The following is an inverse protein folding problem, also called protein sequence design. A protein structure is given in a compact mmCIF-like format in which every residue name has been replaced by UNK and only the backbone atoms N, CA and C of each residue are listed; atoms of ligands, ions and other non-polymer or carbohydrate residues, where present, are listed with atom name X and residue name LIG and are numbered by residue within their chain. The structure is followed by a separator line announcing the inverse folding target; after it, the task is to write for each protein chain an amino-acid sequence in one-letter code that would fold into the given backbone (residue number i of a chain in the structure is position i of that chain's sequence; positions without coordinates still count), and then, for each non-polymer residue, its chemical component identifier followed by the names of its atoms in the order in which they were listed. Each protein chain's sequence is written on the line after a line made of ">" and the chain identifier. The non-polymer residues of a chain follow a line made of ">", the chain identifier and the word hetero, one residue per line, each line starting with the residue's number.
data_IF_696821973559
#
_entry.id   IF_696821973559
#
_cell.length_a   1.000
_cell.length_b   1.000
_cell.length_c   1.000
_cell.angle_alpha   90.00
_cell.angle_beta   90.00
_cell.angle_gamma   90.00
#
_symmetry.space_group_name_H-M   'P 1'
#
loop_
_entity.id
_entity.type
_entity.pdbx_description
1 polymer ?
#
# COMPACT_ATOMS: atom_id res chain seq x y z
N UNK A 1 0.76 7.43 19.21
CA UNK A 1 2.41 7.62 19.19
C UNK A 1 3.43 8.62 20.51
N UNK A 2 4.22 7.77 20.71
CA UNK A 2 5.31 8.31 21.56
C UNK A 2 6.30 8.84 20.82
N UNK A 3 6.47 10.53 20.63
CA UNK A 3 7.39 11.20 20.26
C UNK A 3 8.63 11.31 21.52
N UNK A 4 9.49 11.79 20.48
CA UNK A 4 10.71 11.91 21.21
C UNK A 4 11.51 13.10 20.78
N UNK A 5 11.88 13.90 21.66
CA UNK A 5 12.84 15.27 21.49
C UNK A 5 13.69 14.82 21.02
N UNK A 6 14.60 14.13 22.06
CA UNK A 6 16.12 13.39 21.46
C UNK A 6 16.50 11.70 21.49
N UNK A 7 17.21 11.35 21.22
CA UNK A 7 17.70 10.26 21.44
C UNK A 7 17.34 9.16 22.50
N UNK A 8 17.24 7.97 22.69
CA UNK A 8 17.06 7.91 24.31
C UNK A 8 18.86 7.48 24.59
N UNK A 9 19.87 7.12 23.51
CA UNK A 9 20.78 7.36 24.33
C UNK A 9 21.97 7.97 23.64
N UNK A 10 23.14 8.48 23.46
CA UNK A 10 24.29 9.61 22.32
C UNK A 10 23.81 10.92 22.11
N UNK A 11 24.64 11.60 21.75
CA UNK A 11 24.41 12.60 21.31
C UNK A 11 22.86 13.35 20.37
N UNK A 12 22.50 14.37 20.67
CA UNK A 12 21.37 14.87 20.13
C UNK A 12 21.54 15.36 18.66
N UNK A 13 20.54 15.81 17.78
CA UNK A 13 20.73 16.53 16.64
C UNK A 13 21.00 16.27 15.51
N UNK A 14 20.23 14.78 15.26
CA UNK A 14 20.11 14.41 13.78
C UNK A 14 18.78 14.80 13.40
N UNK A 15 18.80 15.14 12.48
CA UNK A 15 17.45 15.36 11.26
C UNK A 15 16.67 13.92 11.10
N UNK A 16 15.97 13.67 12.15
CA UNK A 16 15.00 12.54 12.64
C UNK A 16 13.66 12.85 12.04
N UNK A 17 12.79 12.02 11.68
CA UNK A 17 11.23 12.54 11.10
C UNK A 17 10.90 10.98 11.87
N UNK A 18 9.72 11.75 12.80
CA UNK A 18 8.79 10.31 13.81
C UNK A 18 7.71 10.40 12.77
N UNK A 19 6.98 9.30 12.16
CA UNK A 19 5.99 9.44 11.28
C UNK A 19 5.36 8.18 11.31
N UNK A 20 3.56 9.01 10.89
CA UNK A 20 2.61 8.42 10.73
C UNK A 20 2.02 8.59 9.43
N UNK A 21 2.03 8.12 8.61
CA UNK A 21 1.46 8.11 7.07
C UNK A 21 -0.07 7.07 6.17
N UNK A 22 -0.69 7.48 5.92
CA UNK A 22 -1.36 6.81 4.85
C UNK A 22 -1.08 7.43 3.42
N UNK A 23 -0.52 6.05 2.90
CA UNK A 23 0.13 6.13 1.74
C UNK A 23 -0.48 4.74 0.35
N UNK A 24 -0.36 5.15 -1.08
CA UNK A 24 -0.59 4.39 -1.71
C UNK A 24 0.59 3.52 -2.25
N UNK A 25 0.46 2.44 -2.73
CA UNK A 25 1.78 2.02 -3.59
C UNK A 25 2.31 3.05 -4.63
N UNK A 26 3.63 3.35 -4.05
CA UNK A 26 4.46 4.15 -5.42
C UNK A 26 4.99 3.60 -6.70
N UNK A 27 4.69 4.12 -7.35
CA UNK A 27 5.23 3.77 -8.61
C UNK A 27 5.05 5.08 -9.20
N UNK A 28 6.96 5.23 -9.22
CA UNK A 28 7.60 6.61 -9.67
C UNK A 28 6.82 6.95 -11.60
N UNK A 29 6.34 7.80 -11.68
CA UNK A 29 6.07 8.65 -12.64
C UNK A 29 4.48 7.95 -13.10
N UNK A 30 3.93 6.92 -11.77
CA UNK A 30 2.38 6.71 -12.27
C UNK A 30 1.44 7.31 -11.58
N UNK A 31 0.67 7.39 -11.51
CA UNK A 31 -0.91 7.13 -10.79
C UNK A 31 -1.48 5.83 -10.76
N UNK A 32 -2.21 5.72 -9.59
CA UNK A 32 -2.33 6.50 -8.69
C UNK A 32 -1.02 7.01 -7.28
N UNK A 33 -1.00 8.12 -7.06
CA UNK A 33 -0.13 8.42 -5.85
C UNK A 33 -1.03 9.24 -5.08
N UNK A 34 -1.32 8.47 -4.00
CA UNK A 34 -1.41 9.52 -2.60
C UNK A 34 -1.27 9.05 -1.13
N UNK A 35 -0.84 10.40 -0.52
CA UNK A 35 -0.23 10.58 0.29
C UNK A 35 -0.54 11.62 1.62
N UNK A 36 -1.12 10.75 3.26
CA UNK A 36 -1.79 11.88 4.33
C UNK A 36 -0.56 11.47 4.93
N UNK A 37 0.06 12.86 6.10
CA UNK A 37 1.28 12.03 6.69
C UNK A 37 1.13 13.20 8.30
N UNK A 38 1.56 12.78 8.88
CA UNK A 38 1.99 13.35 10.60
C UNK A 38 3.62 12.77 10.25
N UNK A 39 4.36 14.10 10.47
CA UNK A 39 5.95 14.09 10.56
C UNK A 39 6.26 14.94 11.28
N UNK A 40 6.84 14.32 12.45
CA UNK A 40 7.41 14.93 13.78
C UNK A 40 8.95 15.02 13.85
N UNK A 41 9.15 16.37 13.48
CA UNK A 41 10.90 16.51 13.40
C UNK A 41 11.48 17.03 15.38
N UNK A 42 12.01 17.20 15.81
CA UNK A 42 12.40 17.34 16.64
C UNK A 42 13.46 18.28 16.98
N UNK A 43 14.24 18.12 15.79
CA UNK A 43 15.77 18.80 15.91
C UNK A 43 15.24 20.14 14.90
N UNK A 44 14.24 20.26 13.77
CA UNK A 44 14.05 21.36 13.27
C UNK A 44 12.66 21.34 12.41
N UNK A 45 12.62 22.18 11.52
CA UNK A 45 11.55 21.64 10.14
C UNK A 45 12.35 21.07 8.97
N UNK A 46 11.03 20.79 8.18
CA UNK A 46 12.03 20.84 6.52
C UNK A 46 11.92 22.33 6.21
N UNK A 47 13.04 22.82 5.21
CA UNK A 47 13.37 23.62 4.45
C UNK A 47 13.06 24.79 5.38
N UNK A 48 12.67 24.84 6.81
CA UNK A 48 12.77 25.82 7.52
C UNK A 48 13.33 27.34 8.33
N UNK A 49 15.21 26.84 8.58
CA UNK A 49 16.00 26.99 8.71
C UNK A 49 15.87 27.13 10.50
N UNK A 50 14.86 26.54 11.07
CA UNK A 50 14.62 26.47 11.84
C UNK A 50 14.84 25.36 12.90
N UNK A 51 15.44 25.31 14.31
CA UNK A 51 15.66 24.05 15.23
C UNK A 51 14.29 24.13 16.33
N UNK A 52 13.28 24.43 15.88
CA UNK A 52 12.05 24.53 16.68
C UNK A 52 11.66 23.42 16.27
N UNK A 53 11.27 22.31 17.43
CA UNK A 53 10.74 21.09 17.26
C UNK A 53 9.25 21.23 16.61
N UNK A 54 8.80 20.37 15.77
CA UNK A 54 7.71 21.16 14.41
C UNK A 54 6.97 19.80 14.26
N UNK A 55 6.04 19.85 14.06
CA UNK A 55 5.16 18.57 13.05
C UNK A 55 4.66 19.13 12.17
N UNK A 56 5.00 18.62 11.03
CA UNK A 56 4.27 18.47 9.68
C UNK A 56 3.35 17.42 9.13
N UNK A 57 2.11 18.11 8.97
CA UNK A 57 0.95 17.70 8.58
C UNK A 57 0.44 18.00 6.97
N UNK A 58 0.35 16.97 6.42
CA UNK A 58 0.40 16.91 4.96
C UNK A 58 -0.25 16.04 4.03
N UNK A 59 -0.26 16.05 3.08
CA UNK A 59 -1.21 15.38 1.82
C UNK A 59 -0.66 15.65 0.58
N UNK A 60 0.05 14.75 -0.29
CA UNK A 60 0.56 14.65 -1.76
C UNK A 60 -0.47 13.88 -2.58
N UNK A 61 -0.04 14.40 -3.92
CA UNK A 61 -0.94 14.06 -4.86
C UNK A 61 0.07 13.71 -6.48
N UNK A 62 0.63 12.82 -6.65
CA UNK A 62 1.33 12.51 -7.77
C UNK A 62 2.88 13.30 -7.74
N UNK A 63 3.58 12.72 -8.88
CA UNK A 63 4.99 13.07 -9.05
C UNK A 63 5.50 14.40 -9.22
N UNK A 64 4.82 15.34 -9.73
CA UNK A 64 5.28 16.79 -9.95
C UNK A 64 5.81 17.59 -8.84
N UNK A 65 6.76 17.18 -7.79
CA UNK A 65 7.26 17.86 -6.72
C UNK A 65 7.18 19.50 -6.89
N UNK A 66 7.10 19.91 -8.61
CA UNK A 66 7.34 21.40 -8.26
C UNK A 66 6.39 21.91 -8.58
N UNK A 67 4.85 21.47 -8.80
CA UNK A 67 3.53 21.79 -8.58
C UNK A 67 3.11 22.23 -7.28
N UNK A 68 3.33 23.46 -6.77
CA UNK A 68 2.69 23.06 -4.83
C UNK A 68 1.25 22.99 -4.90
N UNK A 69 0.46 23.14 -6.03
CA UNK A 69 -0.67 22.64 -6.13
C UNK A 69 -1.25 21.17 -5.89
N UNK A 70 -0.15 20.36 -5.99
CA UNK A 70 -0.15 18.89 -6.13
C UNK A 70 -0.17 18.56 -3.93
N UNK A 71 0.24 19.57 -3.47
CA UNK A 71 1.01 19.09 -1.92
C UNK A 71 -0.08 20.14 -1.29
N UNK A 72 -0.51 19.45 -0.10
CA UNK A 72 -1.11 20.33 0.71
C UNK A 72 -0.28 20.17 2.02
N UNK A 73 0.24 21.06 2.80
CA UNK A 73 1.37 21.33 4.52
C UNK A 73 1.15 22.27 5.07
N UNK A 74 0.88 21.65 6.45
CA UNK A 74 1.04 22.94 7.54
C UNK A 74 2.06 22.27 8.18
N UNK A 75 2.96 23.29 8.80
CA UNK A 75 3.68 23.43 10.10
C UNK A 75 3.05 23.97 11.26
N UNK A 76 2.70 23.17 12.48
CA UNK A 76 2.71 23.24 13.98
C UNK A 76 4.05 23.18 14.70
N UNK A 77 4.67 23.73 15.19
CA UNK A 77 5.61 24.43 16.11
C UNK A 77 5.24 24.00 17.67
N UNK A 78 6.13 23.17 17.92
CA UNK A 78 5.98 23.25 19.20
C UNK A 78 6.75 21.52 20.10
N UNK A 79 7.33 21.65 20.97
CA UNK A 79 7.56 20.07 21.02
C UNK A 79 6.46 19.45 21.79
N UNK A 80 6.49 17.73 21.06
CA UNK A 80 5.75 16.94 21.18
C UNK A 80 6.03 15.89 21.92
N UNK A 81 7.34 15.86 22.85
CA UNK A 81 7.52 14.86 23.62
C UNK A 81 6.80 14.44 24.46
N UNK A 82 6.48 12.94 24.33
CA UNK A 82 5.44 12.22 24.78
C UNK A 82 4.59 11.07 23.89
N UNK A 83 3.73 10.72 24.80
CA UNK A 83 2.51 9.96 24.17
C UNK A 83 1.06 11.21 23.54
N UNK A 84 0.95 11.12 22.20
CA UNK A 84 -0.21 12.01 21.67
C UNK A 84 -1.03 11.01 20.94
N UNK A 85 -2.47 11.41 20.75
CA UNK A 85 -2.88 10.56 19.58
C UNK A 85 -3.40 11.50 18.64
N UNK A 86 -2.46 10.68 17.38
CA UNK A 86 -3.00 11.42 16.19
C UNK A 86 -4.27 10.49 15.44
N UNK A 87 -5.03 12.15 14.81
CA UNK A 87 -6.22 11.45 13.78
C UNK A 87 -6.28 11.77 12.70
N UNK A 88 -6.34 10.96 11.96
CA UNK A 88 -6.74 11.78 10.64
C UNK A 88 -8.28 11.51 10.08
N UNK A 89 -8.96 12.50 9.53
CA UNK A 89 -10.56 12.38 9.41
C UNK A 89 -10.14 12.24 7.44
N UNK A 90 -10.91 11.06 6.93
CA UNK A 90 -10.70 11.32 5.31
C UNK A 90 -12.59 11.26 5.49
N UNK A 91 -12.96 12.13 4.19
CA UNK A 91 -14.20 12.66 4.04
C UNK A 91 -13.93 12.70 2.66
N UNK A 92 -14.98 12.75 1.68
CA UNK A 92 -15.02 12.62 0.46
C UNK A 92 -14.73 14.55 -0.27
N UNK A 93 -13.59 14.52 -0.63
CA UNK A 93 -12.82 15.47 -1.11
C UNK A 93 -12.53 16.24 -0.26
N UNK A 94 -12.05 15.82 0.84
CA UNK A 94 -11.41 16.69 1.80
C UNK A 94 -10.55 15.94 3.34
N UNK A 95 -9.95 16.12 4.11
CA UNK A 95 -9.08 15.49 4.82
C UNK A 95 -8.69 16.80 5.69
N UNK A 96 -8.71 15.95 7.11
CA UNK A 96 -8.47 17.00 8.80
C UNK A 96 -7.63 16.00 10.04
N UNK A 97 -6.50 16.75 9.66
CA UNK A 97 -5.54 16.22 11.13
C UNK A 97 -5.83 16.96 12.37
N UNK A 98 -5.85 16.08 14.00
CA UNK A 98 -6.34 16.48 15.04
C UNK A 98 -4.40 15.63 15.86
N UNK A 99 -4.30 16.90 16.76
CA UNK A 99 -3.31 15.94 17.80
C UNK A 99 -4.06 15.94 19.08
N UNK A 100 -4.29 15.06 20.05
CA UNK A 100 -5.13 15.40 21.08
C UNK A 100 -6.51 15.65 20.87
N UNK A 101 -7.32 16.04 19.98
CA UNK A 101 -8.15 16.28 19.66
C UNK A 101 -8.70 17.42 19.19
N UNK A 102 -7.30 18.28 19.50
CA UNK A 102 -7.04 19.60 18.57
C UNK A 102 -6.87 19.51 17.84
N UNK A 103 -7.87 20.44 16.62
CA UNK A 103 -7.68 20.70 15.49
C UNK A 103 -6.50 21.22 15.16
N UNK A 104 -5.72 20.70 14.10
CA UNK A 104 -4.49 21.28 13.35
C UNK A 104 -4.65 21.81 11.88
N UNK A 105 -4.76 21.24 11.01
CA UNK A 105 -5.09 21.57 9.24
C UNK A 105 -5.95 20.42 9.03
N UNK A 106 -6.77 21.21 7.38
CA UNK A 106 -7.47 20.43 6.93
C UNK A 106 -6.91 20.94 5.23
N UNK A 107 -6.75 19.80 4.63
CA UNK A 107 -6.73 20.40 2.49
C UNK A 107 -8.24 19.41 1.90
N UNK A 108 -8.52 20.39 1.01
CA UNK A 108 -9.73 19.86 0.51
C UNK A 108 -9.00 19.65 -1.31
N UNK A 109 -9.97 19.55 -2.24
CA UNK A 109 -9.99 19.03 -3.54
C UNK A 109 -8.80 18.35 -4.05
N UNK A 110 -7.60 18.76 -4.71
CA UNK A 110 -7.26 17.97 -5.86
C UNK A 110 -5.99 16.89 -4.92
N UNK A 111 -5.76 17.50 -3.36
CA UNK A 111 -5.01 17.35 -2.91
C UNK A 111 -5.38 16.02 -1.84
N UNK A 112 -6.75 15.97 -1.74
CA UNK A 112 -7.75 14.98 -1.02
C UNK A 112 -7.35 13.89 -1.11
N UNK A 113 -7.08 12.68 -0.52
CA UNK A 113 -6.89 11.18 -0.72
C UNK A 113 -8.11 10.65 -1.35
N UNK A 114 -7.86 9.90 -2.42
CA UNK A 114 -8.80 9.56 -3.62
C UNK A 114 -8.64 8.32 -3.58
N UNK A 115 -7.48 7.11 -3.04
CA UNK A 115 -7.52 6.02 -2.90
C UNK A 115 -7.06 5.51 -1.90
N UNK A 116 -7.51 3.69 -1.70
CA UNK A 116 -7.39 2.94 -0.63
C UNK A 116 -5.71 3.57 0.03
N UNK A 117 -5.38 3.25 0.79
CA UNK A 117 -4.20 3.48 1.47
C UNK A 117 -3.42 2.29 2.68
N UNK A 118 -2.13 2.11 2.73
CA UNK A 118 -1.40 1.52 3.58
C UNK A 118 -1.52 2.24 4.67
N UNK A 119 -1.42 2.24 6.12
CA UNK A 119 -1.06 2.60 7.16
C UNK A 119 0.11 2.14 7.51
N UNK A 120 1.06 3.38 7.56
CA UNK A 120 2.67 3.12 8.05
C UNK A 120 3.49 4.10 9.63
N UNK A 121 3.87 3.28 10.04
CA UNK A 121 4.56 4.08 11.18
C UNK A 121 6.07 3.66 10.93
N UNK A 122 7.10 4.45 10.92
CA UNK A 122 8.40 5.25 10.57
C UNK A 122 9.42 5.82 10.84
N UNK A 123 10.50 5.45 11.47
CA UNK A 123 11.32 6.05 11.80
C UNK A 123 12.38 7.01 10.74
N UNK A 124 12.08 7.77 10.37
CA UNK A 124 13.57 8.22 9.27
C UNK A 124 14.65 9.42 10.02
N UNK A 125 15.57 9.00 9.00
CA UNK A 125 16.62 9.78 9.19
C UNK A 125 17.46 10.37 7.89
N UNK A 126 17.20 11.86 7.51
CA UNK A 126 17.40 12.26 6.41
C UNK A 126 18.84 13.15 6.65
N UNK A 127 19.78 12.62 5.56
CA UNK A 127 20.92 13.33 5.64
C UNK A 127 20.84 14.82 4.44
N UNK A 128 19.73 15.14 3.98
CA UNK A 128 19.16 16.00 3.21
C UNK A 128 19.50 17.48 3.83
N UNK A 129 20.15 18.59 2.90
CA UNK A 129 20.38 20.20 3.36
C UNK A 129 19.33 20.84 3.38
N UNK A 130 18.57 20.97 4.16
CA UNK A 130 17.30 21.72 4.71
C UNK A 130 17.59 23.55 4.73
N UNK A 131 19.28 23.89 4.66
CA UNK A 131 20.00 25.23 4.63
C UNK A 131 20.59 25.47 3.72
N UNK A 132 20.76 26.47 3.11
CA UNK A 132 21.35 27.10 1.89
C UNK A 132 22.82 26.66 1.98
N UNK A 133 23.30 26.55 3.27
CA UNK A 133 25.07 26.60 3.96
C UNK A 133 24.78 25.29 3.71
N UNK A 134 24.16 23.82 4.01
CA UNK A 134 24.43 22.53 4.05
C UNK A 134 25.59 22.29 5.48
N UNK A 135 25.34 23.48 6.63
CA UNK A 135 26.65 22.95 7.69
C UNK A 135 26.04 22.48 9.00
N UNK A 136 24.69 22.81 8.89
CA UNK A 136 24.24 22.60 10.29
C UNK A 136 23.09 21.56 10.12
N UNK A 137 22.59 20.66 9.40
CA UNK A 137 21.73 20.32 9.12
C UNK A 137 21.99 18.66 8.45
N UNK A 138 21.27 17.49 8.48
CA UNK A 138 21.60 16.28 8.38
C UNK A 138 22.28 15.11 9.80
N UNK A 139 23.28 14.65 9.46
CA UNK A 139 23.29 13.82 10.16
C UNK A 139 24.68 14.38 11.46
N UNK A 140 24.48 14.01 12.69
CA UNK A 140 25.60 14.59 13.43
C UNK A 140 27.06 13.95 12.37
N UNK A 141 28.37 14.56 12.21
CA UNK A 141 29.36 13.98 11.79
C UNK A 141 30.52 14.20 13.12
N UNK A 142 30.00 12.70 13.61
CA UNK A 142 30.72 11.78 14.73
C UNK A 142 30.53 10.61 14.67
N UNK A 143 31.57 9.80 15.21
CA UNK A 143 31.08 8.29 15.27
C UNK A 143 30.53 7.82 16.85
N UNK A 144 29.94 8.81 17.36
CA UNK A 144 28.83 8.24 18.81
C UNK A 144 27.96 7.46 18.73
N UNK A 145 27.80 6.09 19.49
CA UNK A 145 26.41 5.57 19.83
C UNK A 145 25.60 6.41 19.67
N UNK A 146 24.10 6.20 19.06
CA UNK A 146 22.97 6.65 19.13
C UNK A 146 21.86 5.83 18.86
N UNK A 147 20.63 5.83 19.85
CA UNK A 147 19.63 4.98 19.61
C UNK A 147 18.68 5.60 19.84
N UNK A 148 17.09 5.29 18.87
CA UNK A 148 16.14 6.28 19.28
C UNK A 148 15.07 5.00 18.97
N UNK A 149 13.79 5.08 19.26
CA UNK A 149 12.67 4.00 19.15
C UNK A 149 11.74 4.76 18.96
N UNK A 150 10.42 4.19 18.28
CA UNK A 150 9.47 4.41 17.81
C UNK A 150 8.32 3.56 18.37
N UNK A 151 7.54 4.29 19.39
CA UNK A 151 6.39 3.27 20.24
C UNK A 151 5.11 4.02 19.62
N UNK A 152 4.38 2.57 19.20
CA UNK A 152 2.47 2.74 19.01
C UNK A 152 2.04 1.61 19.68
N UNK A 153 0.93 2.96 20.69
CA UNK A 153 0.18 1.68 21.31
C UNK A 153 -1.06 1.50 20.81
N UNK A 154 -1.50 1.89 20.11
CA UNK A 154 -2.49 1.20 19.18
C UNK A 154 -2.77 1.92 18.03
N UNK A 155 -3.59 1.56 17.01
CA UNK A 155 -4.39 2.06 15.88
C UNK A 155 -5.51 1.71 15.89
N UNK A 156 -6.32 2.41 15.25
CA UNK A 156 -7.67 2.29 15.49
C UNK A 156 -7.82 3.03 13.90
N UNK A 157 -8.81 2.23 12.93
CA UNK A 157 -9.20 2.21 12.26
C UNK A 157 -10.76 2.18 11.47
N UNK A 158 -11.94 3.02 11.24
CA UNK A 158 -13.41 2.81 11.39
C UNK A 158 -13.99 3.23 9.51
N UNK A 159 -14.42 2.36 8.98
CA UNK A 159 -14.82 2.99 7.50
C UNK A 159 -15.96 3.20 7.54
N UNK A 160 -16.30 4.43 7.03
CA UNK A 160 -17.56 4.72 6.87
C UNK A 160 -18.02 5.01 8.12
N UNK A 161 -18.03 5.64 8.77
CA UNK A 161 -17.91 6.41 10.52
C UNK A 161 -16.81 7.21 10.54
N UNK A 162 -17.22 9.00 10.43
CA UNK A 162 -16.44 9.98 10.96
C UNK A 162 -16.53 10.04 12.83
N UNK A 163 -15.75 9.26 13.01
CA UNK A 163 -15.52 9.67 14.49
C UNK A 163 -14.60 10.89 14.87
N UNK A 164 -15.70 11.31 15.91
CA UNK A 164 -15.31 12.83 16.61
C UNK A 164 -13.84 12.71 17.44
N UNK A 165 -12.47 13.08 16.73
CA UNK A 165 -11.52 13.18 17.65
C UNK A 165 -11.90 12.70 18.91
N UNK A 166 -12.26 13.69 19.83
CA UNK A 166 -12.54 13.31 21.39
C UNK A 166 -12.52 12.30 21.79
N UNK A 167 -13.43 11.81 20.52
CA UNK A 167 -14.14 9.81 21.17
C UNK A 167 -13.35 8.90 21.09
N UNK A 168 -11.97 9.49 19.84
CA UNK A 168 -11.52 7.80 19.72
C UNK A 168 -10.83 7.50 20.81
N UNK A 169 -10.47 7.86 21.77
CA UNK A 169 -9.79 6.91 23.08
C UNK A 169 -10.68 6.24 23.61
N UNK A 170 -12.02 6.83 23.68
CA UNK A 170 -13.25 6.60 24.64
C UNK A 170 -13.74 5.09 23.84
N UNK A 171 -13.38 4.72 22.42
CA UNK A 171 -13.48 3.83 21.71
C UNK A 171 -12.37 2.52 21.79
N UNK A 172 -11.32 3.31 21.75
CA UNK A 172 -10.10 2.38 21.68
C UNK A 172 -10.41 1.63 23.21
N UNK A 173 -10.63 2.14 24.45
CA UNK A 173 -10.57 2.06 25.38
C UNK A 173 -11.81 0.83 25.71
N UNK A 174 -12.87 0.87 25.24
CA UNK A 174 -13.68 -0.12 24.91
C UNK A 174 -13.54 -1.14 24.39
N UNK A 175 -12.97 -1.02 23.07
CA UNK A 175 -12.27 -2.44 22.47
C UNK A 175 -11.45 -2.83 23.82
N UNK A 176 -10.56 -2.31 24.18
CA UNK A 176 -9.08 -2.61 24.82
C UNK A 176 -10.16 -3.59 25.80
N UNK A 177 -11.01 -3.15 26.70
CA UNK A 177 -11.73 -3.97 27.42
C UNK A 177 -12.90 -4.48 27.42
N UNK A 178 -12.98 -4.92 26.14
CA UNK A 178 -13.57 -6.05 25.61
C UNK A 178 -12.77 -7.32 25.19
N UNK A 179 -11.35 -6.95 25.47
CA UNK A 179 -10.22 -8.31 24.82
C UNK A 179 -9.83 -8.14 23.70
N UNK A 180 -10.54 -7.28 22.79
CA UNK A 180 -10.30 -7.12 21.11
C UNK A 180 -9.03 -6.77 20.82
N UNK A 181 -7.71 -7.48 20.76
CA UNK A 181 -6.83 -7.41 20.01
C UNK A 181 -6.70 -7.24 18.16
N UNK A 182 -7.56 -7.71 17.80
CA UNK A 182 -7.67 -7.17 16.52
C UNK A 182 -9.01 -7.67 16.00
N UNK A 183 -9.62 -6.57 15.20
CA UNK A 183 -10.91 -6.89 14.53
C UNK A 183 -10.40 -6.44 12.59
N UNK A 184 -10.85 -7.40 11.99
CA UNK A 184 -10.99 -7.00 10.39
C UNK A 184 -12.24 -7.63 10.02
N UNK A 185 -13.54 -6.60 10.30
CA UNK A 185 -14.34 -6.48 9.67
C UNK A 185 -14.30 -5.53 8.57
N UNK A 186 -14.29 -6.64 7.37
CA UNK A 186 -14.35 -6.54 5.69
C UNK A 186 -16.04 -7.52 5.38
N UNK A 187 -16.41 -7.62 6.30
CA UNK A 187 -17.55 -8.65 5.82
C UNK A 187 -18.86 -7.88 6.03
N UNK A 188 -19.19 -7.29 5.44
CA UNK A 188 -21.06 -6.98 5.61
C UNK A 188 -21.22 -7.54 5.34
N UNK A 189 -22.17 -8.51 6.53
CA UNK A 189 -23.18 -8.95 6.17
C UNK A 189 -24.45 -7.71 6.98
N UNK A 190 -25.16 -7.15 6.08
CA UNK A 190 -26.31 -6.52 6.42
C UNK A 190 -27.20 -6.44 5.47
N UNK A 191 -28.02 -7.89 5.52
CA UNK A 191 -29.34 -8.28 4.64
C UNK A 191 -30.06 -6.15 4.80
N UNK A 192 -30.24 -6.39 3.83
CA UNK A 192 -31.34 -5.20 3.52
C UNK A 192 -32.20 -5.94 1.82
N UNK A 193 -33.47 -6.07 2.21
CA UNK A 193 -34.14 -6.05 1.04
C UNK A 193 -34.39 -5.17 0.21
N UNK A 194 -34.70 -5.12 -0.83
CA UNK A 194 -36.08 -4.30 -1.82
C UNK A 194 -35.79 -4.57 -3.22
N UNK A 195 -37.01 -5.15 -3.89
CA UNK A 195 -37.88 -4.93 -5.08
C UNK A 195 -36.62 -4.30 -6.39
N UNK A 196 -37.10 -5.05 -7.44
CA UNK A 196 -36.50 -4.73 -8.85
C UNK A 196 -36.86 -3.78 -9.34
N UNK A 197 -36.04 -2.96 -10.27
CA UNK A 197 -36.01 -2.42 -11.38
C UNK A 197 -35.11 -2.01 -11.97
N UNK A 198 -35.40 -2.00 -13.72
CA UNK A 198 -33.82 -2.17 -14.53
C UNK A 198 -32.34 -2.67 -14.49
N UNK A 199 -32.26 -3.28 -15.46
CA UNK A 199 -30.36 -3.99 -15.44
C UNK A 199 -30.10 -2.42 -15.27
N UNK A 200 -29.02 -2.40 -14.49
CA UNK A 200 -28.09 -1.20 -13.82
C UNK A 200 -26.77 -1.40 -14.92
N UNK A 201 -25.92 -0.74 -15.63
CA UNK A 201 -24.86 -1.69 -15.69
C UNK A 201 -23.83 -1.00 -14.87
N UNK A 202 -22.50 -1.85 -15.09
CA UNK A 202 -21.54 -2.14 -13.45
C UNK A 202 -20.29 -2.19 -14.34
N UNK A 203 -18.89 -1.42 -13.93
CA UNK A 203 -17.83 -1.39 -14.14
C UNK A 203 -17.05 -2.43 -13.84
N UNK A 204 -16.43 -3.49 -14.25
CA UNK A 204 -15.18 -4.34 -13.95
C UNK A 204 -14.55 -3.50 -13.86
N UNK A 205 -13.56 -2.86 -13.24
CA UNK A 205 -13.04 -2.19 -12.76
C UNK A 205 -11.69 -3.02 -12.34
N UNK A 206 -10.50 -3.41 -12.85
CA UNK A 206 -9.58 -4.01 -12.33
C UNK A 206 -9.71 -5.63 -11.29
N UNK A 207 -11.40 -6.00 -11.91
CA UNK A 207 -11.24 -7.42 -11.31
C UNK A 207 -12.84 -7.13 -9.85
N UNK A 208 -13.11 -5.93 -9.54
CA UNK A 208 -13.69 -5.47 -8.69
C UNK A 208 -15.21 -4.96 -9.68
N UNK A 209 -16.25 -5.07 -9.08
CA UNK A 209 -17.55 -4.76 -9.72
C UNK A 209 -18.08 -3.50 -9.27
N UNK A 210 -18.05 -1.98 -9.63
CA UNK A 210 -18.81 -1.02 -9.24
C UNK A 210 -19.91 -0.65 -10.10
N UNK A 211 -20.79 0.01 -9.22
CA UNK A 211 -21.78 0.26 -10.38
C UNK A 211 -21.68 1.74 -11.19
N UNK A 212 -21.77 1.58 -12.78
CA UNK A 212 -22.22 3.21 -13.02
C UNK A 212 -22.80 4.21 -12.37
N UNK A 213 -22.32 5.32 -12.52
CA UNK A 213 -22.51 6.47 -11.82
C UNK A 213 -23.81 7.09 -12.82
N UNK A 214 -24.59 7.31 -11.87
CA UNK A 214 -25.96 8.01 -13.04
C UNK A 214 -25.73 9.65 -12.87
N UNK A 215 -24.88 10.04 -11.66
CA UNK A 215 -24.93 11.55 -12.08
C UNK A 215 -23.69 12.10 -12.02
N UNK A 216 -22.30 11.57 -13.24
CA UNK A 216 -21.19 11.61 -13.82
C UNK A 216 -21.16 10.80 -14.72
N UNK A 217 -20.69 11.30 -15.53
CA UNK A 217 -19.99 10.73 -16.78
C UNK A 217 -18.83 10.30 -16.82
N UNK A 218 -17.88 10.76 -15.81
CA UNK A 218 -16.53 10.35 -16.23
C UNK A 218 -15.35 10.97 -14.26
N UNK A 219 -14.93 9.85 -14.15
CA UNK A 219 -14.30 9.42 -12.78
C UNK A 219 -14.74 8.76 -11.60
N UNK A 220 -14.64 8.74 -10.95
CA UNK A 220 -15.20 8.11 -9.54
C UNK A 220 -16.36 8.89 -8.45
N UNK A 221 -17.25 7.98 -8.38
CA UNK A 221 -18.41 8.72 -7.40
C UNK A 221 -18.94 8.05 -6.56
N UNK A 222 -19.89 8.68 -5.61
CA UNK A 222 -20.82 7.64 -4.68
C UNK A 222 -21.64 7.93 -5.18
N UNK A 223 -22.34 6.64 -5.15
CA UNK A 223 -23.59 6.83 -4.94
C UNK A 223 -25.12 5.77 -4.50
N UNK A 224 -25.92 5.58 -3.99
CA UNK A 224 -27.00 4.22 -3.38
C UNK A 224 -25.65 4.11 -2.00
N UNK A 225 -24.77 4.75 -1.22
CA UNK A 225 -24.12 3.96 0.13
C UNK A 225 -22.77 2.99 -0.78
N UNK A 226 -22.41 3.17 -2.10
CA UNK A 226 -21.09 2.23 -2.57
C UNK A 226 -20.35 2.91 -3.63
N UNK A 227 -19.01 2.41 -3.78
CA UNK A 227 -18.40 2.99 -4.99
C UNK A 227 -18.95 3.16 -6.43
N UNK A 228 -19.14 4.04 -6.96
CA UNK A 228 -19.60 3.80 -8.87
C UNK A 228 -18.28 4.40 -9.44
N UNK A 229 -18.15 3.83 -10.77
CA UNK A 229 -17.46 4.47 -11.77
C UNK A 229 -18.16 5.30 -12.82
N UNK A 230 -17.87 6.23 -13.44
CA UNK A 230 -18.26 7.26 -14.47
C UNK A 230 -18.23 5.96 -15.76
N UNK A 231 -19.51 6.17 -16.82
CA UNK A 231 -19.06 5.46 -17.54
C UNK A 231 -17.72 5.27 -18.68
N UNK A 232 -17.73 7.03 -19.07
CA UNK A 232 -16.63 7.08 -20.07
C UNK A 232 -14.53 6.51 -19.16
N UNK A 233 -14.44 6.56 -17.93
CA UNK A 233 -13.63 6.09 -17.47
C UNK A 233 -13.93 4.46 -17.41
N UNK A 234 -15.59 3.91 -16.89
CA UNK A 234 -14.99 2.45 -17.13
C UNK A 234 -14.95 2.06 -18.52
N UNK A 235 -15.11 2.95 -19.38
CA UNK A 235 -14.84 2.23 -21.13
C UNK A 235 -13.33 2.58 -21.40
N UNK A 236 -12.50 3.03 -20.41
CA UNK A 236 -11.00 2.85 -21.04
C UNK A 236 -10.38 2.01 -20.81
N UNK A 237 -10.86 1.48 -20.07
CA UNK A 237 -10.22 -0.69 -19.93
C UNK A 237 -10.53 -1.30 -20.95
N UNK A 238 -9.38 -2.13 -21.14
CA UNK A 238 -9.32 -3.08 -22.11
C UNK A 238 -9.75 -4.47 -21.55
N UNK A 239 -10.43 -5.35 -22.40
CA UNK A 239 -11.12 -6.50 -22.19
C UNK A 239 -9.92 -7.40 -21.32
N UNK A 240 -10.30 -8.30 -20.19
CA UNK A 240 -11.71 -8.28 -19.67
C UNK A 240 -12.67 -7.38 -18.73
N UNK A 241 -11.69 -6.29 -18.50
CA UNK A 241 -12.32 -5.52 -17.78
C UNK A 241 -13.28 -4.16 -18.49
N UNK A 242 -13.21 -3.35 -17.65
CA UNK A 242 -14.56 -2.80 -18.44
C UNK A 242 -16.40 -2.49 -18.20
N UNK A 243 -17.36 -1.88 -18.89
CA UNK A 243 -18.31 -1.82 -18.77
C UNK A 243 -19.01 -2.88 -18.95
N UNK A 244 -19.89 -3.41 -17.52
CA UNK A 244 -20.19 -4.98 -18.18
C UNK A 244 -22.43 -4.39 -18.04
N UNK A 245 -22.90 -4.98 -18.48
CA UNK A 245 -24.41 -5.45 -18.41
C UNK A 245 -24.82 -6.30 -16.82
N UNK A 246 -25.48 -6.04 -15.73
CA UNK A 246 -26.01 -6.65 -15.13
C UNK A 246 -26.67 -8.10 -15.44
N UNK A 247 -26.68 -8.98 -15.14
CA UNK A 247 -27.54 -9.93 -15.96
C UNK A 247 -26.07 -11.19 -15.64
N UNK A 248 -24.70 -11.27 -15.80
CA UNK A 248 -23.99 -12.55 -15.52
C UNK A 248 -23.07 -11.96 -14.38
N UNK A 249 -23.87 -12.01 -13.32
CA UNK A 249 -23.29 -12.89 -11.51
C UNK A 249 -22.65 -13.81 -11.61
N UNK A 250 -21.22 -13.61 -12.06
CA UNK A 250 -20.40 -14.43 -11.37
C UNK A 250 -19.70 -14.14 -10.13
N UNK A 251 -20.18 -14.11 -8.91
CA UNK A 251 -18.95 -13.95 -7.88
C UNK A 251 -17.72 -13.59 -8.13
N UNK A 252 -16.77 -12.36 -8.45
CA UNK A 252 -15.22 -12.35 -8.82
C UNK A 252 -14.66 -13.26 -8.10
N UNK A 253 -14.42 -14.30 -8.69
CA UNK A 253 -13.51 -15.39 -8.18
C UNK A 253 -12.22 -14.72 -7.48
N UNK A 254 -11.37 -14.43 -6.28
CA UNK A 254 -10.22 -13.84 -5.60
C UNK A 254 -9.49 -14.11 -6.79
N UNK A 255 -8.91 -12.61 -7.14
CA UNK A 255 -7.55 -12.98 -7.82
C UNK A 255 -6.91 -11.67 -7.13
N UNK A 256 -5.42 -11.91 -7.28
CA UNK A 256 -3.90 -11.34 -6.27
C UNK A 256 -2.86 -11.44 -7.58
N UNK A 257 -3.08 -10.07 -8.02
CA UNK A 257 -1.23 -10.11 -8.48
C UNK A 257 -0.17 -9.18 -7.63
N UNK A 258 0.75 -9.94 -7.86
CA UNK A 258 1.94 -9.80 -7.11
C UNK A 258 3.27 -9.49 -7.77
N UNK A 259 3.85 -8.31 -7.92
CA UNK A 259 5.31 -8.27 -8.60
C UNK A 259 6.20 -9.04 -7.96
N UNK A 260 7.09 -9.57 -8.87
CA UNK A 260 7.73 -10.29 -8.27
C UNK A 260 9.21 -9.75 -7.35
N UNK A 261 9.38 -8.67 -7.85
CA UNK A 261 10.35 -7.64 -6.74
C UNK A 261 9.46 -7.44 -5.31
N UNK A 262 8.70 -7.33 -5.26
CA UNK A 262 7.94 -7.40 -3.53
C UNK A 262 8.24 -8.23 -3.00
N UNK A 263 8.92 -9.19 -3.26
CA UNK A 263 9.77 -10.10 -1.83
C UNK A 263 9.59 -9.72 -0.62
N UNK A 264 9.33 -9.93 0.00
CA UNK A 264 9.68 -9.65 1.48
C UNK A 264 11.04 -10.73 1.68
N UNK A 265 11.37 -11.81 1.89
CA UNK A 265 12.58 -12.28 1.22
C UNK A 265 13.16 -12.74 0.81
N UNK A 266 14.16 -12.74 0.06
CA UNK A 266 15.28 -13.41 -0.56
C UNK A 266 16.57 -14.25 -0.71
N UNK A 267 16.80 -14.95 -1.42
CA UNK A 267 18.56 -15.26 -1.85
C UNK A 267 18.78 -15.71 -3.06
N UNK A 268 19.95 -14.64 -3.13
CA UNK A 268 20.60 -15.23 -4.73
C UNK A 268 20.13 -14.29 -6.06
N UNK A 269 18.84 -13.19 -5.71
CA UNK A 269 18.62 -12.89 -6.73
C UNK A 269 18.35 -11.37 -6.95
N UNK A 270 18.85 -10.79 -8.31
CA UNK A 270 18.66 -9.31 -8.30
C UNK A 270 17.55 -8.70 -9.47
N UNK A 271 17.74 -8.00 -9.23
CA UNK A 271 16.47 -6.71 -9.90
C UNK A 271 16.94 -5.72 -11.23
N UNK A 272 15.96 -6.03 -12.46
CA UNK A 272 16.86 -5.02 -12.84
C UNK A 272 15.25 -4.52 -13.78
N UNK A 273 15.39 -3.11 -14.82
CA UNK A 273 14.05 -2.50 -15.58
C UNK A 273 13.79 -4.19 -16.70
N UNK A 274 12.29 -3.96 -16.21
CA UNK A 274 11.39 -4.64 -17.57
C UNK A 274 11.50 -4.16 -18.63
N UNK A 275 10.94 -4.46 -20.01
CA UNK A 275 10.61 -3.71 -20.93
C UNK A 275 9.73 -4.78 -21.16
N UNK A 276 8.84 -5.58 -20.57
CA UNK A 276 7.50 -6.12 -20.68
C UNK A 276 6.39 -4.96 -20.60
N UNK A 277 5.47 -5.38 -21.18
CA UNK A 277 4.07 -4.41 -21.27
C UNK A 277 3.64 -4.31 -19.45
N UNK A 278 3.55 -3.09 -19.10
CA UNK A 278 3.15 -3.11 -17.96
C UNK A 278 4.53 -1.69 -16.82
N UNK A 279 5.45 -2.06 -17.55
CA UNK A 279 6.86 -1.32 -17.26
C UNK A 279 7.39 -2.28 -15.75
N UNK A 280 8.20 -1.26 -14.91
CA UNK A 280 8.30 -2.14 -13.62
C UNK A 280 9.99 -2.93 -13.43
N UNK A 281 9.93 -3.30 -12.46
CA UNK A 281 11.11 -4.25 -12.78
C UNK A 281 10.77 -5.79 -12.89
N UNK A 282 12.07 -6.53 -12.97
CA UNK A 282 11.86 -8.16 -12.87
C UNK A 282 12.93 -8.42 -11.99
N UNK A 283 12.33 -9.92 -11.27
CA UNK A 283 13.68 -10.66 -10.63
C UNK A 283 14.59 -11.48 -11.89
N UNK A 284 16.01 -11.51 -12.01
CA UNK A 284 16.58 -11.99 -12.55
C UNK A 284 17.81 -12.21 -11.96
N UNK A 285 18.51 -13.08 -12.43
CA UNK A 285 19.82 -13.41 -12.24
C UNK A 285 19.77 -14.53 -11.33
N UNK A 286 18.67 -15.15 -11.33
CA UNK A 286 18.02 -16.65 -10.84
C UNK A 286 18.81 -17.84 -11.15
N UNK A 287 19.98 -18.22 -9.77
CA UNK A 287 21.02 -19.57 -9.97
C UNK A 287 20.06 -20.61 -9.37
N UNK A 288 20.01 -22.04 -9.63
CA UNK A 288 19.91 -23.19 -8.85
C UNK A 288 19.82 -22.96 -7.68
N UNK A 289 18.87 -23.11 -6.65
CA UNK A 289 18.85 -22.98 -5.36
C UNK A 289 18.23 -21.46 -4.91
N UNK A 290 18.27 -20.46 -5.72
CA UNK A 290 17.71 -19.07 -5.15
C UNK A 290 16.27 -19.17 -5.03
N UNK A 291 15.84 -18.04 -4.22
CA UNK A 291 13.80 -18.32 -3.90
C UNK A 291 14.06 -16.56 -3.36
N UNK A 292 12.67 -17.25 -3.41
CA UNK A 292 11.53 -15.38 -3.13
C UNK A 292 10.62 -15.94 -2.46
N UNK A 293 10.42 -15.25 -1.21
CA UNK A 293 9.11 -15.68 -0.15
C UNK A 293 8.13 -13.99 -0.40
N UNK A 294 6.99 -14.34 0.09
CA UNK A 294 6.24 -13.56 0.00
C UNK A 294 5.68 -13.64 1.09
N UNK A 295 5.35 -13.00 2.18
CA UNK A 295 4.55 -13.15 3.02
C UNK A 295 3.29 -12.82 3.19
N UNK A 296 2.90 -12.74 4.53
CA UNK A 296 1.01 -12.69 4.69
C UNK A 296 0.44 -12.54 3.15
N UNK A 297 0.06 -13.92 2.55
CA UNK A 297 -0.59 -13.72 1.51
C UNK A 297 -1.88 -14.78 2.11
N UNK A 298 -3.13 -13.64 2.13
CA UNK A 298 -4.40 -13.95 2.23
C UNK A 298 -5.27 -15.01 1.42
N UNK A 299 -6.22 -16.32 1.75
CA UNK A 299 -6.26 -16.97 0.95
C UNK A 299 -8.19 -16.73 1.65
N UNK A 300 -9.00 -16.48 1.11
CA UNK A 300 -10.20 -16.14 1.93
C UNK A 300 -11.11 -17.36 1.78
N UNK A 301 -10.86 -18.19 0.98
CA UNK A 301 -11.27 -19.60 1.07
C UNK A 301 -10.91 -21.03 0.86
N UNK A 302 -11.30 -22.02 1.21
CA UNK A 302 -10.25 -23.16 0.71
C UNK A 302 -10.57 -23.57 -0.19
N UNK A 303 -9.48 -23.81 -1.39
CA UNK A 303 -9.87 -24.95 -3.05
C UNK A 303 -9.15 -24.88 -3.62
N UNK A 304 -9.20 -24.65 -4.72
CA UNK A 304 -8.34 -24.48 -5.94
C UNK A 304 -8.86 -23.36 -6.63
N UNK A 305 -7.03 -22.67 -6.66
CA UNK A 305 -6.54 -22.03 -7.19
C UNK A 305 -5.51 -21.81 -8.54
N UNK A 306 -5.62 -20.94 -9.54
CA UNK A 306 -4.90 -21.01 -11.03
C UNK A 306 -3.74 -19.92 -10.41
N UNK A 307 -2.35 -20.34 -10.50
CA UNK A 307 -1.28 -19.78 -10.34
C UNK A 307 -0.83 -19.10 -11.77
N UNK A 308 -0.47 -18.05 -12.39
CA UNK A 308 0.00 -17.07 -13.85
C UNK A 308 1.47 -16.88 -13.00
N UNK A 309 2.65 -16.83 -13.65
CA UNK A 309 3.43 -16.75 -13.67
C UNK A 309 3.91 -16.15 -15.27
N UNK A 310 4.36 -14.84 -15.30
CA UNK A 310 5.20 -13.68 -16.57
C UNK A 310 6.56 -13.88 -16.61
N UNK A 311 6.95 -14.95 -17.35
CA UNK A 311 8.38 -15.29 -16.79
C UNK A 311 8.75 -15.12 -18.60
N UNK A 312 10.49 -14.39 -18.47
CA UNK A 312 11.63 -15.28 -19.72
C UNK A 312 12.59 -15.69 -19.30
N UNK A 313 13.08 -16.61 -20.56
CA UNK A 313 14.18 -17.27 -20.60
C UNK A 313 14.29 -17.73 -21.87
N UNK A 314 15.83 -17.77 -22.46
CA UNK A 314 16.28 -17.85 -23.67
C UNK A 314 16.14 -19.34 -24.05
N UNK A 315 16.47 -20.54 -23.00
CA UNK A 315 16.63 -21.40 -23.28
C UNK A 315 15.63 -22.65 -22.39
N UNK A 316 14.73 -22.11 -21.83
CA UNK A 316 13.38 -22.34 -21.07
C UNK A 316 14.47 -23.18 -19.91
N UNK A 317 13.50 -23.09 -18.53
CA UNK A 317 14.24 -23.26 -17.19
C UNK A 317 12.28 -23.98 -16.56
N UNK A 318 12.68 -24.34 -15.25
CA UNK A 318 11.46 -24.69 -14.57
C UNK A 318 11.66 -23.53 -13.01
N UNK A 319 10.30 -23.33 -12.53
CA UNK A 319 10.26 -22.88 -11.15
C UNK A 319 9.51 -23.67 -10.12
N UNK A 320 9.70 -23.70 -9.39
CA UNK A 320 8.49 -24.38 -7.90
C UNK A 320 7.76 -23.59 -7.28
N UNK A 321 6.79 -24.04 -6.61
CA UNK A 321 5.79 -22.88 -6.21
C UNK A 321 5.40 -23.74 -4.59
N UNK A 322 5.62 -23.46 -3.50
CA UNK A 322 5.41 -23.48 -1.70
C UNK A 322 4.72 -22.79 -0.92
N UNK A 323 4.20 -23.42 0.12
CA UNK A 323 3.95 -22.37 1.20
C UNK A 323 4.70 -22.56 2.57
N UNK A 324 5.29 -21.44 3.23
CA UNK A 324 5.86 -21.74 4.89
C UNK A 324 6.85 -22.46 4.52
N UNK A 325 7.58 -21.69 3.81
CA UNK A 325 9.30 -22.29 3.40
C UNK A 325 9.69 -23.64 3.18
N UNK A 326 8.66 -24.03 2.25
CA UNK A 326 8.77 -25.37 1.54
C UNK A 326 8.02 -26.11 2.34
N UNK A 327 7.24 -26.05 3.40
CA UNK A 327 6.62 -27.37 4.29
C UNK A 327 5.57 -27.33 3.64
N UNK A 328 4.91 -26.60 2.43
CA UNK A 328 4.30 -27.31 1.62
C UNK A 328 4.21 -27.17 0.23
N UNK A 329 4.91 -28.20 -0.27
CA UNK A 329 4.96 -28.33 -1.65
C UNK A 329 3.61 -28.32 -2.86
N UNK A 330 3.34 -26.82 -3.42
CA UNK A 330 2.44 -26.95 -4.45
C UNK A 330 3.02 -26.82 -6.03
N UNK A 331 3.75 -27.23 -6.69
CA UNK A 331 4.33 -28.11 -7.64
C UNK A 331 5.29 -27.23 -8.70
N UNK A 332 6.22 -27.41 -9.33
CA UNK A 332 6.93 -27.40 -10.27
C UNK A 332 6.45 -27.12 -11.62
N UNK A 333 6.55 -25.93 -12.48
CA UNK A 333 5.98 -25.29 -13.62
C UNK A 333 7.14 -25.34 -14.47
N UNK A 334 7.26 -25.77 -15.68
CA UNK A 334 8.27 -25.30 -16.46
C UNK A 334 7.84 -24.29 -17.31
N UNK A 335 8.75 -23.37 -17.64
CA UNK A 335 9.15 -22.17 -18.78
C UNK A 335 9.64 -22.52 -19.29
N UNK A 336 9.29 -22.26 -21.06
CA UNK A 336 9.31 -22.37 -21.89
C UNK A 336 10.45 -21.63 -22.40
N UNK A 337 11.34 -21.83 -23.47
CA UNK A 337 12.31 -20.93 -24.31
C UNK A 337 11.45 -19.64 -25.44
N UNK A 338 11.43 -18.70 -24.35
CA UNK A 338 11.00 -17.39 -25.06
C UNK A 338 12.10 -16.89 -25.81
N UNK A 339 13.18 -17.35 -26.04
CA UNK A 339 14.11 -17.00 -26.96
C UNK A 339 15.06 -15.77 -26.93
N UNK A 340 14.63 -15.31 -25.61
CA UNK A 340 15.63 -13.90 -24.95
C UNK A 340 15.33 -13.79 -23.60
N UNK A 341 16.07 -12.78 -22.22
CA UNK A 341 15.79 -12.37 -21.38
C UNK A 341 14.68 -11.79 -20.82
N UNK A 342 14.15 -10.86 -22.08
CA UNK A 342 13.19 -10.09 -21.64
C UNK A 342 12.31 -10.55 -22.91
N UNK A 343 11.89 -11.46 -23.55
CA UNK A 343 10.84 -12.04 -24.07
C UNK A 343 9.35 -12.64 -23.62
N UNK A 344 8.82 -12.21 -22.58
CA UNK A 344 7.95 -12.41 -21.80
C UNK A 344 6.69 -13.65 -22.13
N UNK A 345 6.39 -14.53 -21.54
CA UNK A 345 5.33 -15.58 -21.65
C UNK A 345 4.50 -15.65 -20.22
N UNK A 346 3.40 -16.08 -20.50
CA UNK A 346 2.97 -16.48 -18.85
C UNK A 346 2.42 -17.93 -19.34
N UNK A 347 3.21 -18.18 -18.21
CA UNK A 347 2.46 -19.83 -17.74
C UNK A 347 1.78 -19.90 -16.68
N UNK A 348 1.33 -21.27 -16.35
CA UNK A 348 0.39 -21.26 -15.25
C UNK A 348 -0.15 -22.67 -14.86
N UNK A 349 -0.25 -22.99 -13.64
CA UNK A 349 -0.99 -24.06 -13.01
C UNK A 349 -1.78 -24.00 -12.21
N UNK A 350 -2.70 -25.13 -12.17
CA UNK A 350 -3.91 -25.40 -10.43
C UNK A 350 -3.17 -25.86 -9.28
N UNK A 351 -3.26 -25.25 -7.98
CA UNK A 351 -2.80 -25.89 -6.80
C UNK A 351 -4.12 -25.89 -6.01
N UNK A 352 -3.95 -26.33 -5.07
CA UNK A 352 -5.20 -26.71 -3.51
C UNK A 352 -4.61 -25.96 -2.41
N UNK A 353 -5.40 -24.86 -2.12
CA UNK A 353 -4.75 -24.39 -1.23
C UNK A 353 -6.00 -23.95 -0.09
N UNK A 354 -5.41 -24.14 1.16
CA UNK A 354 -6.48 -23.94 2.03
C UNK A 354 -6.47 -22.58 2.74
N UNK A 355 -7.98 -22.18 3.16
CA UNK A 355 -7.95 -21.15 3.63
C UNK A 355 -7.09 -20.67 4.77
N UNK A 356 -7.08 -18.51 4.61
CA UNK A 356 -5.84 -18.25 5.99
C UNK A 356 -4.79 -17.90 5.16
N UNK A 357 -4.11 -17.41 5.98
CA UNK A 357 -2.70 -16.55 6.01
C UNK A 357 -1.38 -17.16 5.97
N UNK A 358 -0.83 -17.53 4.65
CA UNK A 358 0.41 -18.05 3.95
C UNK A 358 1.21 -17.45 3.93
N UNK A 359 3.06 -18.24 3.90
CA UNK A 359 4.11 -17.38 3.03
C UNK A 359 4.30 -17.77 1.90
N UNK A 360 4.15 -17.28 1.12
CA UNK A 360 4.25 -18.24 -0.50
C UNK A 360 5.92 -18.06 -0.98
N UNK A 361 6.13 -19.05 -1.47
CA UNK A 361 7.37 -19.51 -1.65
C UNK A 361 7.44 -19.66 -2.93
N UNK A 362 8.30 -18.99 -3.74
CA UNK A 362 9.22 -19.66 -4.81
C UNK A 362 10.65 -19.68 -5.32
N UNK A 363 10.98 -21.23 -5.26
CA UNK A 363 11.68 -22.17 -5.77
C UNK A 363 12.72 -22.04 -6.96
N UNK A 364 13.77 -21.73 -7.11
CA UNK A 364 14.60 -22.41 -8.60
C UNK A 364 15.31 -23.25 -8.33
N UNK A 365 14.66 -24.41 -8.90
CA UNK A 365 15.13 -25.75 -8.99
C UNK A 365 16.35 -25.97 -10.36
N UNK A 366 16.41 -24.74 -11.32
CA UNK A 366 17.11 -24.61 -12.67
C UNK A 366 17.38 -23.11 -12.81
N UNK A 367 18.12 -22.21 -13.52
CA UNK A 367 18.90 -21.49 -13.72
C UNK A 367 18.10 -20.76 -14.85
N UNK A 368 18.31 -19.82 -15.42
CA UNK A 368 18.46 -19.56 -16.97
C UNK A 368 17.10 -18.71 -17.03
N UNK A 369 16.41 -17.94 -16.57
CA UNK A 369 14.67 -17.72 -16.45
C UNK A 369 14.87 -15.98 -15.02
N UNK A 370 13.81 -15.13 -16.03
CA UNK A 370 13.78 -14.15 -15.21
C UNK A 370 11.86 -14.21 -15.19
N UNK A 371 11.80 -13.71 -13.81
CA UNK A 371 10.19 -13.29 -13.85
C UNK A 371 9.53 -12.00 -13.12
N UNK A 372 8.82 -11.50 -14.17
CA UNK A 372 8.31 -9.81 -13.54
C UNK A 372 7.07 -10.12 -12.78
N UNK A 373 6.15 -10.91 -12.53
CA UNK A 373 4.87 -11.16 -11.67
C UNK A 373 4.67 -12.30 -11.90
N UNK A 374 3.53 -12.60 -10.79
CA UNK A 374 2.39 -13.99 -10.37
C UNK A 374 1.07 -13.65 -10.07
N UNK A 375 0.29 -13.98 -10.71
CA UNK A 375 -0.79 -14.15 -9.81
C UNK A 375 -1.71 -15.15 -9.78
N UNK A 376 -2.57 -15.30 -8.98
CA UNK A 376 -3.55 -16.23 -8.55
C UNK A 376 -5.04 -15.80 -8.44
N UNK A 377 -5.74 -16.69 -9.17
CA UNK A 377 -6.89 -16.71 -9.00
C UNK A 377 -7.52 -18.07 -8.73
N UNK A 378 -8.73 -18.11 -8.05
CA UNK A 378 -9.84 -18.75 -7.68
C UNK A 378 -10.24 -19.07 -9.28
N UNK A 379 -10.45 -20.68 -9.15
CA UNK A 379 -10.90 -21.40 -9.42
C UNK A 379 -12.55 -21.68 -9.26
#
# INVERSE_FOLDING_TARGET
>A
MYFNDAPSTGPDGDTVIQTFFGLTDYIEGAEPYSEIDFEYLPNGGWWTGSATPSMWSGTYRIVDWSDESNHGVTRTQGSLQGWHTLVMQVTDGHIAFYIDGAYQTSFSGAVAPDYPMYLMFQLWFSNDCFDAACNTRGYLKNSNYREYYEDVDWVYFEKDNLVPPSEVPQKVASLRASGINYVQNINNNSSSSSSSSAAAQQCNWWGTLYTICTHINSGWGWQNNADCVGIQTCATLSPPYGVMTAGSSSSAAFSRLIQAEAYTAMSGVQLDTTTDTGGGQYVGWIETGDWMSYANINFPTSGTYKVEYRVASPSGASLSLDLNAGATQLGQVAIPATGGWQNWTTVSHTVSIAAGTHSLGIYAPASGWNINWLRITKL
#
